data_IF_119338608990
#
_entry.id   IF_119338608990
#
_cell.length_a   1.000
_cell.length_b   1.000
_cell.length_c   1.000
_cell.angle_alpha   90.00
_cell.angle_beta   90.00
_cell.angle_gamma   90.00
#
_symmetry.space_group_name_H-M   'P 1'
#
loop_
_entity.id
_entity.type
_entity.pdbx_description
1 polymer ?
#
# COMPACT_ATOMS: atom_id res chain seq x y z
N UNK A 1 11.03 -18.47 7.81
CA UNK A 1 10.88 -17.50 8.48
C UNK A 1 10.74 -16.06 7.88
N UNK A 2 11.00 -15.87 7.14
CA UNK A 2 10.80 -14.59 6.36
C UNK A 2 9.76 -14.43 5.35
N UNK A 3 9.82 -15.49 4.45
CA UNK A 3 8.48 -15.74 3.64
C UNK A 3 7.38 -15.59 4.44
N UNK A 4 6.92 -16.33 5.73
CA UNK A 4 5.83 -16.33 6.25
C UNK A 4 5.58 -15.07 6.68
N UNK A 5 5.91 -14.15 7.02
CA UNK A 5 5.84 -12.61 7.43
C UNK A 5 5.26 -11.57 6.23
N UNK A 6 6.63 -12.18 5.11
CA UNK A 6 5.84 -11.46 3.89
C UNK A 6 4.67 -11.94 3.37
N UNK A 7 3.79 -13.10 3.57
CA UNK A 7 2.41 -14.07 3.55
C UNK A 7 1.58 -12.82 3.75
N UNK A 8 2.08 -12.66 5.38
CA UNK A 8 1.16 -12.14 6.43
C UNK A 8 0.92 -10.35 5.82
N UNK A 9 2.15 -10.11 5.29
CA UNK A 9 1.68 -8.62 4.74
C UNK A 9 1.42 -8.61 3.65
N UNK A 10 1.13 -9.53 3.02
CA UNK A 10 0.28 -9.65 1.80
C UNK A 10 -0.84 -9.29 1.70
N UNK A 11 -1.77 -10.77 2.51
CA UNK A 11 -2.98 -10.85 2.83
C UNK A 11 -3.18 -9.83 3.21
N UNK A 12 -2.93 -8.84 4.14
CA UNK A 12 -3.10 -7.38 5.13
C UNK A 12 -3.35 -6.05 3.98
N UNK A 13 -2.49 -6.52 3.18
CA UNK A 13 -2.76 -6.06 1.56
C UNK A 13 -3.62 -6.12 0.83
N UNK A 14 -4.09 -7.64 0.12
CA UNK A 14 -5.06 -8.28 -0.30
C UNK A 14 -6.37 -7.42 0.61
N UNK A 15 -6.17 -7.47 2.16
CA UNK A 15 -7.78 -6.99 2.70
C UNK A 15 -8.00 -5.41 2.42
N UNK A 16 -6.88 -4.95 2.55
CA UNK A 16 -6.93 -3.20 2.30
C UNK A 16 -7.28 -2.92 1.04
N UNK A 17 -7.14 -3.78 -0.17
CA UNK A 17 -7.08 -3.94 -1.58
C UNK A 17 -9.03 -3.91 -1.45
N UNK A 18 -9.26 -5.42 -1.06
CA UNK A 18 -10.71 -5.47 -0.74
C UNK A 18 -11.47 -4.17 -0.58
N UNK A 19 -11.11 -3.64 1.00
CA UNK A 19 -12.12 -2.75 1.60
C UNK A 19 -11.81 -1.54 0.14
N UNK A 20 -10.96 -1.34 -0.97
CA UNK A 20 -10.73 -0.52 -1.56
C UNK A 20 -11.98 -0.70 -2.84
N UNK A 21 -12.03 -1.80 -2.99
CA UNK A 21 -13.14 -2.45 -4.13
C UNK A 21 -14.55 -2.41 -4.23
N UNK A 22 -14.67 -1.67 -2.57
CA UNK A 22 -16.47 -1.77 -2.14
C UNK A 22 -16.20 -0.02 -2.85
N UNK A 23 -15.76 0.72 -3.11
CA UNK A 23 -15.81 2.39 -3.43
C UNK A 23 -16.26 2.57 -4.76
N UNK A 24 -17.71 3.18 -4.87
CA UNK A 24 -17.35 3.49 -6.38
C UNK A 24 -16.43 4.43 -6.99
N UNK A 25 -16.79 4.48 -8.53
CA UNK A 25 -15.39 5.52 -9.13
C UNK A 25 -15.43 6.51 -8.96
N UNK A 26 -16.69 7.27 -8.32
CA UNK A 26 -16.05 8.71 -7.88
C UNK A 26 -15.25 8.64 -6.89
N UNK A 27 -15.71 7.93 -5.87
CA UNK A 27 -15.21 7.66 -4.48
C UNK A 27 -13.81 7.45 -3.98
N UNK A 28 -13.09 6.65 -5.79
CA UNK A 28 -11.79 6.47 -6.00
C UNK A 28 -11.26 7.46 -6.23
N UNK A 29 -11.75 8.33 -6.95
CA UNK A 29 -11.27 9.55 -6.65
C UNK A 29 -11.14 10.52 -5.90
N UNK A 30 -11.09 10.72 -4.76
CA UNK A 30 -10.96 10.87 -3.53
C UNK A 30 -9.87 10.59 -3.06
N UNK A 31 -9.07 11.59 -2.52
CA UNK A 31 -7.87 11.67 -1.50
C UNK A 31 -7.95 10.61 -0.29
N UNK A 32 -7.43 9.63 -0.43
CA UNK A 32 -7.27 8.88 1.21
C UNK A 32 -7.09 9.86 2.33
N UNK A 33 -7.81 9.02 3.33
CA UNK A 33 -7.35 9.60 4.80
C UNK A 33 -5.80 9.31 5.01
N UNK A 34 -5.45 10.19 6.08
CA UNK A 34 -3.95 10.18 6.87
C UNK A 34 -3.56 8.82 7.41
N UNK A 35 -4.67 8.27 8.01
CA UNK A 35 -4.63 6.75 8.76
C UNK A 35 -4.39 5.39 7.75
N UNK A 36 -4.85 5.65 6.19
CA UNK A 36 -5.09 4.90 5.51
C UNK A 36 -3.36 4.90 5.25
N UNK A 37 -2.80 6.49 4.57
CA UNK A 37 -1.94 6.40 4.05
C UNK A 37 -0.63 5.51 5.25
N UNK A 38 -0.61 6.65 6.40
CA UNK A 38 -0.05 5.45 7.45
C UNK A 38 0.10 4.08 7.70
N UNK A 39 -1.07 3.27 7.49
CA UNK A 39 -0.79 2.00 6.90
C UNK A 39 -0.64 1.39 6.51
N UNK A 40 -1.09 1.62 5.12
CA UNK A 40 0.43 1.45 3.83
C UNK A 40 1.62 1.50 3.97
N UNK A 41 2.37 3.00 4.38
CA UNK A 41 3.39 3.12 4.89
C UNK A 41 4.11 2.39 5.49
N UNK A 42 3.19 1.54 6.93
CA UNK A 42 3.85 0.96 7.69
C UNK A 42 3.87 -0.29 7.26
N UNK A 43 2.81 -0.85 6.39
CA UNK A 43 3.08 -2.22 5.83
C UNK A 43 4.17 -2.09 4.77
N UNK A 44 4.38 -1.29 4.09
CA UNK A 44 5.28 -1.13 3.18
C UNK A 44 7.44 -1.26 3.91
N UNK A 45 6.96 -0.13 4.99
CA UNK A 45 8.15 -0.64 5.82
C UNK A 45 8.18 -1.56 6.29
N UNK A 46 7.29 -2.52 6.83
CA UNK A 46 7.80 -4.13 7.30
C UNK A 46 8.39 -4.94 6.07
N UNK A 47 7.56 -4.51 5.00
CA UNK A 47 8.04 -5.65 3.45
C UNK A 47 9.64 -5.37 3.60
N UNK A 48 9.94 -4.06 3.19
CA UNK A 48 11.12 -3.51 2.97
C UNK A 48 12.20 -4.11 4.06
N UNK A 49 11.69 -4.71 5.27
CA UNK A 49 12.59 -4.74 6.20
C UNK A 49 12.57 -6.43 6.09
N UNK A 50 11.53 -6.79 5.92
CA UNK A 50 11.12 -8.52 5.65
C UNK A 50 11.90 -9.25 4.02
N UNK A 51 12.05 -8.44 3.15
CA UNK A 51 12.86 -8.55 1.85
C UNK A 51 13.45 -7.08 1.46
N UNK A 52 14.98 -7.35 1.98
CA UNK A 52 15.71 -6.22 1.89
C UNK A 52 15.79 -6.13 0.14
N UNK A 53 16.04 -6.98 -0.37
CA UNK A 53 16.41 -7.25 -2.35
C UNK A 53 15.56 -6.11 -2.98
N UNK A 54 14.20 -6.64 -2.51
CA UNK A 54 13.03 -5.68 -3.37
C UNK A 54 12.87 -4.13 -2.71
N UNK A 55 13.57 -3.35 -1.79
CA UNK A 55 12.97 -2.01 -1.14
C UNK A 55 13.07 -0.94 -2.32
N UNK A 56 14.09 -1.40 -3.16
CA UNK A 56 14.13 -0.47 -3.89
C UNK A 56 13.23 -0.49 -5.32
N UNK A 57 12.22 -1.72 -5.34
CA UNK A 57 11.19 -1.79 -6.16
C UNK A 57 10.24 -1.12 -5.77
N UNK A 58 9.79 -1.19 -3.98
CA UNK A 58 8.33 -0.82 -3.50
C UNK A 58 8.35 0.83 -4.10
N UNK A 59 7.44 0.79 -4.21
CA UNK A 59 7.05 2.44 -4.39
C UNK A 59 7.17 3.06 -3.23
N UNK A 60 6.79 4.69 -3.76
CA UNK A 60 6.93 5.67 -3.18
C UNK A 60 6.08 5.83 -1.66
N UNK A 61 6.64 5.96 -0.66
CA UNK A 61 5.51 6.68 0.86
C UNK A 61 4.36 7.54 0.28
N UNK A 62 3.45 7.16 0.58
CA UNK A 62 2.21 8.08 0.33
C UNK A 62 2.67 9.53 1.96
N UNK A 63 3.12 10.64 0.97
CA UNK A 63 3.18 12.07 1.75
C UNK A 63 1.93 12.62 2.17
N UNK A 64 1.48 13.35 3.11
CA UNK A 64 0.61 14.66 2.78
C UNK A 64 1.19 15.90 2.93
N UNK A 65 1.08 16.30 1.79
CA UNK A 65 0.77 17.72 1.61
C UNK A 65 0.07 18.59 2.20
N UNK A 66 0.94 19.54 2.91
CA UNK A 66 0.14 20.67 3.75
C UNK A 66 0.12 22.02 2.41
N UNK A 67 -1.46 21.92 1.88
CA UNK A 67 -1.98 23.01 1.71
C UNK A 67 -2.68 23.12 2.67
N UNK A 68 -3.83 24.07 3.39
CA UNK A 68 -4.63 23.79 4.83
C UNK A 68 -5.80 23.29 3.84
N UNK A 69 -6.29 22.88 2.80
CA UNK A 69 -7.66 23.01 2.36
C UNK A 69 -7.28 21.58 2.43
N UNK A 70 -6.40 20.68 2.85
CA UNK A 70 -6.35 19.35 2.66
C UNK A 70 -6.08 18.55 4.60
N UNK A 71 -6.46 19.28 5.01
CA UNK A 71 -6.36 19.14 6.97
C UNK A 71 -6.74 17.34 6.95
N UNK A 72 -5.93 16.05 7.18
CA UNK A 72 -6.41 14.79 7.14
C UNK A 72 -6.61 13.68 6.33
N UNK A 73 -5.93 14.62 4.94
CA UNK A 73 -6.25 13.68 3.26
C UNK A 73 -4.62 14.01 3.07
N UNK A 74 -4.37 12.38 2.29
CA UNK A 74 -3.19 12.58 2.46
C UNK A 74 -3.07 12.50 0.58
N UNK A 75 -1.83 13.01 -0.13
CA UNK A 75 -1.32 13.49 -1.06
C UNK A 75 -1.67 12.24 -2.32
N UNK A 76 -2.65 11.32 -1.93
CA UNK A 76 -3.14 9.80 -2.88
C UNK A 76 -4.76 9.97 -3.04
N UNK A 77 -5.08 9.35 -3.91
CA UNK A 77 -6.40 9.41 -4.16
C UNK A 77 -6.61 6.93 -3.47
N UNK A 78 -7.68 6.85 -3.21
CA UNK A 78 -8.26 5.89 -3.29
C UNK A 78 -7.98 5.01 -4.28
N UNK A 79 -7.30 5.18 -6.03
CA UNK A 79 -7.72 4.80 -6.60
C UNK A 79 -5.93 4.61 -7.07
N UNK A 80 -5.18 5.77 -6.68
CA UNK A 80 -3.56 5.25 -5.92
C UNK A 80 -3.61 4.44 -5.31
N UNK A 81 -3.65 4.44 -4.32
CA UNK A 81 -3.76 3.30 -3.07
C UNK A 81 -3.92 1.80 -3.88
N UNK A 82 -5.09 1.70 -4.73
CA UNK A 82 -5.14 0.73 -5.42
C UNK A 82 -4.10 0.04 -6.08
N UNK A 83 -3.34 0.78 -6.62
CA UNK A 83 -2.73 0.97 -7.95
C UNK A 83 -1.15 0.74 -6.92
N UNK A 84 -0.42 0.86 -5.94
CA UNK A 84 0.03 0.80 -5.58
C UNK A 84 0.30 -0.49 -4.47
N UNK A 85 -1.00 -0.55 -3.97
CA UNK A 85 -1.22 -2.46 -3.72
C UNK A 85 -0.91 -3.42 -4.30
N UNK A 86 -1.63 -3.27 -5.50
CA UNK A 86 -1.37 -4.16 -6.77
C UNK A 86 -0.01 -4.59 -7.15
N UNK A 87 0.91 -3.15 -7.11
CA UNK A 87 2.25 -3.48 -7.65
C UNK A 87 2.89 -4.38 -6.39
N UNK A 88 2.64 -3.97 -5.24
CA UNK A 88 3.12 -4.60 -4.12
C UNK A 88 2.82 -5.99 -4.36
N UNK A 89 1.40 -6.77 -4.34
CA UNK A 89 1.30 -8.20 -4.30
C UNK A 89 2.02 -8.70 -5.56
N UNK A 90 1.78 -8.29 -6.97
CA UNK A 90 2.29 -8.37 -7.78
C UNK A 90 3.67 -9.38 -7.48
N UNK A 91 4.60 -8.03 -6.86
CA UNK A 91 6.29 -7.94 -6.69
C UNK A 91 6.46 -9.29 -5.49
N UNK A 92 5.62 -9.21 -4.39
CA UNK A 92 5.53 -10.55 -3.17
C UNK A 92 5.21 -11.55 -4.06
N UNK A 93 4.21 -11.34 -4.52
CA UNK A 93 3.76 -12.82 -5.39
C UNK A 93 5.10 -13.92 -6.35
N UNK A 94 5.90 -12.77 -6.88
CA UNK A 94 7.19 -13.20 -7.85
C UNK A 94 7.82 -13.99 -7.31
N UNK A 95 8.44 -13.26 -6.13
CA UNK A 95 9.08 -13.83 -4.69
C UNK A 95 9.29 -14.71 -4.20
N UNK A 96 7.43 -15.60 -3.64
CA UNK A 96 6.91 -16.20 -3.13
C UNK A 96 7.23 -17.66 -4.42
N UNK A 97 6.85 -17.35 -6.10
CA UNK A 97 7.12 -18.20 -6.72
C UNK A 97 8.53 -18.42 -7.37
N UNK A 98 9.36 -17.61 -6.81
CA UNK A 98 10.67 -17.69 -7.43
C UNK A 98 11.76 -18.38 -6.78
N UNK A 99 11.29 -18.79 -5.17
CA UNK A 99 12.06 -19.66 -4.19
C UNK A 99 11.32 -20.97 -4.72
#
# INVERSE_FOLDING_TARGET
MAIDKLRLLKIRLETMKKSLDDYSAGEKATHITQTMATRFNDTLSEIGIACPDIKDLLPSRITSSHPQSLVGKANATYMDLGMFIDEIIALVSEIESGE
#
